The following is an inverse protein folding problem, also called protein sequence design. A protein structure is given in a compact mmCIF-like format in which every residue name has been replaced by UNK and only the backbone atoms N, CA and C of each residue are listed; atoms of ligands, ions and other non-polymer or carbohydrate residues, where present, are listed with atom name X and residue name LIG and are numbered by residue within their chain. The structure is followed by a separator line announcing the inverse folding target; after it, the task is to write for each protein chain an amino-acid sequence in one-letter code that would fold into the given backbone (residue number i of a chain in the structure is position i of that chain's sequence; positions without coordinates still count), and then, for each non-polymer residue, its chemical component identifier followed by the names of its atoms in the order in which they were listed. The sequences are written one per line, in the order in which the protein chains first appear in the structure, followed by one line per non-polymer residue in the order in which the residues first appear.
data_IF_746018951583
#
_entry.id   IF_746018951583
#
_cell.length_a   1.000
_cell.length_b   1.000
_cell.length_c   1.000
_cell.angle_alpha   90.00
_cell.angle_beta   90.00
_cell.angle_gamma   90.00
#
_symmetry.space_group_name_H-M   'P 1'
#
loop_
_entity.id
_entity.type
_entity.pdbx_description
1 polymer ?
#
# COMPACT_ATOMS: atom_id res chain seq x y z
N UNK A 1 -50.12 -4.19 -2.84
CA UNK A 1 -50.43 -3.74 -1.92
C UNK A 1 -49.65 -4.12 -0.26
N UNK A 2 -48.76 -2.91 0.13
CA UNK A 2 -48.26 -3.67 1.16
C UNK A 2 -48.66 -3.37 2.48
N UNK A 3 -49.23 -4.20 3.15
CA UNK A 3 -49.40 -3.95 4.83
C UNK A 3 -48.21 -3.23 5.58
N UNK A 4 -48.45 -2.61 6.38
CA UNK A 4 -48.03 -2.12 7.28
C UNK A 4 -47.80 -3.14 8.34
N UNK A 5 -46.76 -3.37 9.35
CA UNK A 5 -46.37 -4.38 10.16
C UNK A 5 -45.84 -3.42 11.18
N UNK A 6 -46.67 -2.59 12.05
CA UNK A 6 -46.67 -1.51 12.87
C UNK A 6 -45.47 -1.84 13.38
N UNK A 7 -44.49 -1.14 13.94
CA UNK A 7 -43.38 -0.95 14.72
C UNK A 7 -43.54 -1.11 16.39
N UNK A 8 -43.45 -2.06 17.33
CA UNK A 8 -43.84 -2.28 18.62
C UNK A 8 -42.77 -1.42 19.32
N UNK A 9 -42.10 -0.26 18.36
CA UNK A 9 -40.75 0.40 19.24
C UNK A 9 -41.18 1.82 20.17
N UNK A 10 -42.06 1.32 20.43
CA UNK A 10 -42.82 3.13 21.16
C UNK A 10 -42.95 3.00 22.77
N UNK A 11 -42.03 2.85 23.74
CA UNK A 11 -42.43 3.01 24.93
C UNK A 11 -41.32 2.01 25.39
N UNK A 12 -39.60 3.18 25.37
CA UNK A 12 -38.86 3.07 26.51
C UNK A 12 -38.49 3.92 27.18
N UNK A 13 -38.54 3.48 28.54
CA UNK A 13 -38.55 4.85 29.60
C UNK A 13 -37.74 5.89 29.06
N UNK A 14 -37.80 7.36 29.38
CA UNK A 14 -37.47 8.52 28.41
C UNK A 14 -36.04 9.09 29.86
N UNK A 15 -35.42 8.42 30.67
CA UNK A 15 -35.02 8.94 31.89
C UNK A 15 -33.60 8.46 31.71
N UNK A 16 -33.02 7.64 30.53
CA UNK A 16 -31.58 7.54 30.86
C UNK A 16 -30.97 7.86 29.46
N UNK A 17 -31.58 8.35 28.87
CA UNK A 17 -31.34 9.09 27.04
C UNK A 17 -30.45 9.83 27.13
N UNK A 18 -30.52 11.42 28.28
CA UNK A 18 -28.99 12.03 28.16
C UNK A 18 -27.72 11.79 27.82
N UNK A 19 -27.43 10.47 28.69
CA UNK A 19 -26.47 10.15 28.16
C UNK A 19 -25.86 9.66 27.20
N UNK A 20 -26.42 8.77 26.33
CA UNK A 20 -26.48 8.29 25.12
C UNK A 20 -26.08 9.28 23.79
N UNK A 21 -27.23 9.92 24.26
CA UNK A 21 -27.28 11.61 22.86
C UNK A 21 -26.27 12.60 23.47
N UNK A 22 -25.83 12.52 24.13
CA UNK A 22 -24.17 13.37 24.57
C UNK A 22 -23.16 12.97 23.67
N UNK A 23 -23.25 11.28 23.52
CA UNK A 23 -21.73 10.66 22.56
C UNK A 23 -22.51 10.44 21.20
N UNK A 24 -23.47 11.13 20.40
CA UNK A 24 -23.84 10.61 19.57
C UNK A 24 -24.61 9.72 18.98
N UNK A 25 -25.01 8.39 20.00
CA UNK A 25 -25.31 7.32 19.11
C UNK A 25 -26.97 6.99 19.74
N UNK A 26 -27.86 7.09 19.14
CA UNK A 26 -29.05 6.60 18.83
C UNK A 26 -29.39 4.92 18.25
N UNK A 27 -30.30 4.40 18.86
CA UNK A 27 -30.62 3.15 18.95
C UNK A 27 -30.67 2.14 17.53
N UNK A 28 -31.08 3.37 16.68
CA UNK A 28 -31.26 2.95 15.37
C UNK A 28 -30.15 2.74 14.34
N UNK A 29 -28.86 3.04 14.63
CA UNK A 29 -27.37 3.34 13.97
C UNK A 29 -26.29 2.34 14.19
N UNK A 30 -26.49 1.04 14.45
CA UNK A 30 -25.68 0.28 13.96
C UNK A 30 -25.41 -0.77 13.32
N UNK A 31 -25.09 -0.07 12.20
CA UNK A 31 -24.74 -0.53 10.90
C UNK A 31 -22.93 -0.83 10.47
N UNK A 32 -22.40 0.58 11.25
CA UNK A 32 -20.62 0.40 10.46
C UNK A 32 -20.13 -0.36 11.82
N UNK A 33 -19.36 -0.79 11.16
CA UNK A 33 -18.10 -1.36 12.15
C UNK A 33 -17.17 -0.78 13.41
N UNK A 34 -16.96 1.27 12.80
CA UNK A 34 -16.70 1.96 13.36
C UNK A 34 -17.69 2.16 15.36
N UNK A 35 -18.90 2.38 14.67
CA UNK A 35 -19.92 2.20 15.68
C UNK A 35 -20.17 1.03 16.91
N UNK A 36 -19.90 0.12 16.27
CA UNK A 36 -19.62 -1.25 17.29
C UNK A 36 -18.26 -1.41 18.26
N UNK A 37 -17.88 -1.00 17.87
CA UNK A 37 -16.14 -0.73 18.90
C UNK A 37 -16.63 0.51 19.86
N UNK A 38 -17.15 1.07 19.26
CA UNK A 38 -17.40 2.60 20.68
C UNK A 38 -18.79 1.84 21.32
N UNK A 39 -19.65 1.33 20.80
CA UNK A 39 -20.49 0.95 21.72
C UNK A 39 -20.29 -0.21 23.01
N UNK A 40 -19.54 -1.28 22.13
CA UNK A 40 -18.73 -2.26 23.12
C UNK A 40 -18.08 -1.73 24.51
N UNK A 41 -17.48 -0.41 24.26
CA UNK A 41 -16.71 -0.09 25.28
C UNK A 41 -17.62 0.73 26.10
N UNK A 42 -18.46 1.41 25.92
CA UNK A 42 -19.44 2.05 26.33
C UNK A 42 -20.41 0.95 27.46
N UNK A 43 -21.03 -0.08 26.65
CA UNK A 43 -21.59 -1.49 27.07
C UNK A 43 -21.15 -1.97 28.75
N UNK A 44 -19.58 -1.99 28.45
CA UNK A 44 -18.59 -3.17 29.44
C UNK A 44 -18.66 -1.45 30.56
N UNK A 45 -18.39 -0.24 29.97
CA UNK A 45 -18.39 0.94 31.70
C UNK A 45 -19.69 0.84 32.32
N UNK A 46 -20.97 0.95 31.84
CA UNK A 46 -21.72 1.05 32.37
C UNK A 46 -22.33 -0.20 32.63
N UNK A 47 -22.27 -1.35 32.19
CA UNK A 47 -22.22 -2.78 33.02
C UNK A 47 -21.18 -2.98 34.36
N UNK A 48 -19.91 -2.62 34.68
CA UNK A 48 -19.03 -2.58 35.28
C UNK A 48 -19.54 -1.78 36.83
N UNK A 49 -20.29 0.10 36.55
CA UNK A 49 -20.65 0.46 37.47
C UNK A 49 -21.96 -0.11 37.61
N UNK A 50 -23.18 -0.18 36.85
CA UNK A 50 -24.02 -1.23 37.03
C UNK A 50 -24.31 -2.18 38.36
N UNK A 51 -23.29 -2.95 38.53
CA UNK A 51 -22.77 -4.09 39.23
C UNK A 51 -22.95 -3.51 40.51
N UNK A 52 -22.67 -2.15 40.95
CA UNK A 52 -22.53 -1.57 42.31
C UNK A 52 -23.34 -0.85 42.98
N UNK A 53 -24.32 -0.52 42.29
CA UNK A 53 -26.16 -0.25 42.67
C UNK A 53 -26.95 -1.50 42.92
N UNK A 54 -27.61 -1.03 43.99
CA UNK A 54 -29.20 -1.88 44.49
C UNK A 54 -30.66 -1.96 43.66
N UNK A 55 -30.42 -0.63 42.74
CA UNK A 55 -31.63 -0.51 42.30
C UNK A 55 -31.91 -1.49 40.87
N UNK A 56 -31.89 -2.30 40.39
CA UNK A 56 -31.77 -3.55 39.40
C UNK A 56 -33.13 -4.29 38.62
N UNK A 57 -33.90 -3.95 37.93
CA UNK A 57 -34.98 -4.65 37.30
C UNK A 57 -35.42 -4.21 35.93
N UNK A 58 -35.37 -2.88 35.70
CA UNK A 58 -35.73 -2.38 34.09
C UNK A 58 -34.49 -2.27 33.59
N UNK A 59 -33.26 -1.68 34.04
CA UNK A 59 -31.81 -1.33 33.33
C UNK A 59 -31.21 -3.23 33.20
N UNK A 60 -31.49 -3.72 33.44
CA UNK A 60 -30.72 -5.47 33.52
C UNK A 60 -31.38 -5.75 31.79
N UNK A 61 -33.18 -5.24 31.73
CA UNK A 61 -33.98 -5.76 30.62
C UNK A 61 -33.24 -5.40 29.02
N UNK A 62 -33.12 -3.99 29.06
CA UNK A 62 -32.69 -2.86 28.67
C UNK A 62 -31.02 -3.79 28.04
N UNK A 63 -29.86 -3.59 28.84
CA UNK A 63 -28.76 -4.53 28.35
C UNK A 63 -29.19 -5.71 27.66
N UNK A 64 -29.67 -6.53 28.24
CA UNK A 64 -29.91 -7.95 27.83
C UNK A 64 -30.04 -7.90 26.89
N UNK A 65 -31.12 -6.98 25.78
CA UNK A 65 -31.74 -6.94 24.88
C UNK A 65 -30.84 -6.32 23.71
N UNK A 66 -30.10 -5.45 24.15
CA UNK A 66 -28.70 -4.79 23.80
C UNK A 66 -27.74 -5.72 23.19
N UNK A 67 -27.55 -6.77 24.92
CA UNK A 67 -26.64 -7.56 24.80
C UNK A 67 -26.63 -8.87 23.17
N UNK A 68 -28.10 -9.56 23.29
CA UNK A 68 -28.88 -10.16 22.44
C UNK A 68 -28.35 -9.38 20.74
N UNK A 69 -28.76 -8.18 21.14
CA UNK A 69 -28.90 -7.78 19.17
C UNK A 69 -27.32 -7.83 18.80
N UNK A 70 -26.32 -6.96 20.19
CA UNK A 70 -24.79 -7.44 19.42
C UNK A 70 -24.45 -8.94 18.97
N UNK A 71 -25.00 -9.95 20.00
CA UNK A 71 -24.77 -10.98 19.52
C UNK A 71 -24.95 -11.44 18.28
N UNK A 72 -26.32 -11.53 17.61
CA UNK A 72 -26.76 -11.63 16.76
C UNK A 72 -26.40 -10.64 15.45
N UNK A 73 -25.80 -9.78 15.84
CA UNK A 73 -24.83 -8.99 14.82
C UNK A 73 -23.93 -9.24 14.15
N UNK A 74 -23.00 -9.87 15.24
CA UNK A 74 -21.36 -10.17 15.26
C UNK A 74 -21.89 -11.61 14.74
N UNK A 75 -22.43 -12.50 15.17
CA UNK A 75 -22.65 -13.77 14.91
C UNK A 75 -23.31 -14.03 13.26
N UNK A 76 -24.29 -12.85 12.77
CA UNK A 76 -24.30 -12.82 11.28
C UNK A 76 -22.87 -12.37 10.33
N UNK A 77 -22.47 -11.13 10.87
CA UNK A 77 -21.23 -10.79 10.28
C UNK A 77 -20.16 -12.08 10.24
N UNK A 78 -19.38 -12.67 11.47
CA UNK A 78 -19.02 -13.72 11.26
C UNK A 78 -19.27 -14.82 10.04
N UNK A 79 -20.86 -15.33 10.42
CA UNK A 79 -20.84 -16.52 9.08
C UNK A 79 -21.10 -15.58 7.72
N UNK A 80 -21.43 -14.29 7.49
CA UNK A 80 -21.02 -13.71 6.19
C UNK A 80 -19.33 -13.95 5.64
N UNK A 81 -18.57 -13.97 6.99
CA UNK A 81 -16.81 -13.72 6.31
C UNK A 81 -17.08 -15.27 6.45
N UNK A 82 -17.24 -16.27 7.44
CA UNK A 82 -16.95 -17.47 7.33
C UNK A 82 -17.50 -18.54 5.84
N UNK A 83 -18.67 -18.18 5.23
CA UNK A 83 -19.29 -18.70 3.93
C UNK A 83 -19.01 -17.68 2.84
N UNK A 84 -18.15 -16.70 2.85
CA UNK A 84 -17.36 -16.12 1.86
C UNK A 84 -16.37 -16.86 1.55
N UNK A 85 -16.23 -16.85 -0.17
CA UNK A 85 -14.96 -18.01 -0.74
C UNK A 85 -13.94 -16.57 -1.13
N UNK A 86 -12.87 -17.12 -0.35
CA UNK A 86 -11.59 -15.78 -0.65
C UNK A 86 -10.81 -16.03 -2.02
N UNK A 87 -10.98 -15.01 -2.11
CA UNK A 87 -10.46 -14.84 -3.78
C UNK A 87 -9.36 -15.07 -4.55
N UNK A 88 -7.94 -15.11 -3.40
CA UNK A 88 -6.77 -16.40 -3.65
C UNK A 88 -6.88 -17.80 -3.56
N UNK A 89 -7.69 -18.46 -2.71
CA UNK A 89 -7.50 -19.57 -2.40
C UNK A 89 -8.82 -20.46 -3.13
N UNK A 90 -10.08 -19.50 -3.31
CA UNK A 90 -11.30 -20.21 -3.87
C UNK A 90 -12.04 -21.02 -2.80
N UNK A 91 -11.41 -20.83 -1.49
CA UNK A 91 -12.07 -21.41 -0.34
C UNK A 91 -12.73 -20.88 0.59
N UNK A 92 -13.66 -21.15 0.83
CA UNK A 92 -14.37 -20.64 2.52
C UNK A 92 -13.37 -20.57 3.80
N UNK A 93 -13.37 -20.00 4.24
CA UNK A 93 -13.00 -20.18 6.08
C UNK A 93 -13.11 -21.44 6.77
N UNK A 94 -14.55 -21.71 6.48
CA UNK A 94 -15.35 -22.89 7.55
C UNK A 94 -14.91 -23.95 6.74
N UNK A 95 -14.24 -24.04 5.40
CA UNK A 95 -14.22 -25.50 4.36
C UNK A 95 -12.69 -26.08 4.55
N UNK A 96 -12.11 -24.83 4.94
CA UNK A 96 -10.13 -24.71 4.96
C UNK A 96 -10.02 -25.85 6.31
N UNK A 97 -9.56 -26.93 5.84
CA UNK A 97 -9.31 -28.77 6.62
C UNK A 97 -7.71 -28.47 6.61
N UNK A 98 -6.94 -29.23 7.38
CA UNK A 98 -6.40 -29.40 7.48
C UNK A 98 -5.16 -30.07 6.11
N UNK A 99 -6.54 -31.41 5.74
CA UNK A 99 -5.98 -32.06 4.71
C UNK A 99 -6.36 -30.92 2.81
N UNK A 100 -6.88 -30.08 3.51
CA UNK A 100 -6.70 -28.68 2.39
C UNK A 100 -5.24 -27.99 1.98
N UNK A 101 -4.82 -28.13 2.97
CA UNK A 101 -3.29 -26.90 3.38
C UNK A 101 -2.45 -26.88 2.09
N UNK A 102 -2.28 -28.41 2.10
CA UNK A 102 -1.51 -28.75 0.57
C UNK A 102 -2.14 -27.50 -0.80
N UNK A 103 -3.22 -27.95 -0.82
CA UNK A 103 -3.54 -27.33 -2.12
C UNK A 103 -3.61 -25.98 -2.01
N UNK A 104 -4.24 -25.10 -1.03
CA UNK A 104 -4.41 -24.13 -0.99
C UNK A 104 -2.89 -23.62 -1.27
N UNK A 105 -1.64 -23.98 -0.15
CA UNK A 105 -0.53 -23.34 0.03
C UNK A 105 0.07 -23.77 -1.74
N UNK A 106 0.07 -24.89 -2.01
CA UNK A 106 0.19 -24.82 -3.76
C UNK A 106 -0.62 -23.87 -4.39
N UNK A 107 -1.18 -23.27 -4.51
CA UNK A 107 -2.27 -22.60 -5.40
C UNK A 107 -1.84 -20.80 -5.12
N UNK A 108 -1.93 -20.39 -3.53
CA UNK A 108 -0.61 -19.08 -3.32
C UNK A 108 0.18 -19.46 -3.75
N UNK A 109 1.22 -19.92 -3.48
CA UNK A 109 2.84 -20.80 -4.11
C UNK A 109 3.37 -21.09 -5.15
N UNK A 110 2.06 -20.77 -5.75
CA UNK A 110 2.21 -21.69 -7.36
C UNK A 110 3.35 -20.84 -8.18
N UNK A 111 4.86 -21.37 -8.21
CA UNK A 111 5.75 -20.81 -9.07
C UNK A 111 5.40 -20.05 -10.19
N UNK A 112 5.75 -18.52 -10.11
CA UNK A 112 4.84 -17.65 -10.49
C UNK A 112 5.87 -17.64 -12.02
N UNK A 113 4.80 -18.10 -13.18
CA UNK A 113 4.86 -18.10 -14.39
C UNK A 113 6.12 -16.88 -14.68
N UNK A 114 7.08 -17.17 -14.89
CA UNK A 114 7.93 -16.05 -15.76
C UNK A 114 7.66 -15.84 -17.06
N UNK A 115 6.54 -15.09 -17.18
CA UNK A 115 6.16 -14.61 -18.54
C UNK A 115 6.18 -13.01 -18.74
N UNK A 116 7.70 -12.48 -18.39
CA UNK A 116 7.89 -11.52 -18.80
C UNK A 116 8.94 -11.43 -19.96
N UNK A 117 8.38 -10.73 -21.54
CA UNK A 117 8.80 -10.07 -22.23
C UNK A 117 10.12 -9.60 -22.01
N UNK A 118 11.60 -10.27 -22.47
CA UNK A 118 12.92 -9.41 -22.16
C UNK A 118 13.01 -7.78 -22.69
N UNK A 119 12.45 -6.87 -21.65
CA UNK A 119 12.54 -5.33 -22.35
C UNK A 119 14.03 -5.18 -22.39
N UNK A 120 15.35 -5.54 -21.98
CA UNK A 120 16.30 -4.92 -21.90
C UNK A 120 17.39 -6.32 -22.93
N UNK A 121 18.40 -5.64 -23.48
CA UNK A 121 19.44 -6.88 -24.06
C UNK A 121 21.08 -6.19 -22.96
N UNK A 122 21.94 -6.98 -23.23
CA UNK A 122 23.44 -6.93 -22.47
C UNK A 122 23.84 -6.00 -23.61
N UNK A 123 24.44 -4.73 -23.16
CA UNK A 123 24.88 -3.84 -23.69
C UNK A 123 23.82 -2.83 -23.74
N UNK A 124 22.54 -2.72 -23.74
CA UNK A 124 21.60 -1.36 -23.48
C UNK A 124 22.26 -0.56 -22.52
N UNK A 125 22.34 0.44 -23.30
CA UNK A 125 22.52 2.32 -22.41
C UNK A 125 21.48 2.79 -21.88
N UNK A 126 21.52 2.54 -20.32
CA UNK A 126 19.84 2.88 -19.57
C UNK A 126 20.17 4.37 -18.60
N UNK A 127 19.40 4.76 -17.87
CA UNK A 127 19.49 5.73 -17.00
C UNK A 127 18.39 5.51 -15.76
N UNK A 128 18.92 5.79 -14.39
CA UNK A 128 18.03 4.88 -13.55
C UNK A 128 17.22 6.04 -12.73
N UNK A 129 15.87 5.44 -13.13
CA UNK A 129 14.17 6.48 -12.80
C UNK A 129 15.34 6.89 -11.19
N UNK A 130 14.51 8.36 -10.71
CA UNK A 130 14.74 9.05 -9.66
C UNK A 130 13.47 8.78 -9.07
N UNK A 131 13.95 8.57 -7.29
CA UNK A 131 12.53 8.52 -6.60
C UNK A 131 11.31 9.75 -6.82
N UNK A 132 9.93 8.80 -6.44
CA UNK A 132 8.65 9.62 -7.26
C UNK A 132 8.26 10.74 -6.45
N UNK A 133 9.25 11.31 -5.36
CA UNK A 133 8.18 12.55 -4.93
C UNK A 133 8.92 13.93 -5.45
N UNK A 134 9.40 14.22 -6.86
CA UNK A 134 10.04 15.08 -7.25
C UNK A 134 8.34 16.08 -8.21
N UNK A 135 8.71 17.46 -7.75
CA UNK A 135 7.84 18.14 -8.67
C UNK A 135 7.85 18.00 -10.32
N UNK A 136 6.37 18.29 -10.85
CA UNK A 136 6.66 17.64 -12.12
C UNK A 136 7.16 18.51 -13.25
N UNK A 137 8.05 19.28 -13.13
CA UNK A 137 9.26 19.95 -13.91
C UNK A 137 10.32 19.31 -13.39
N UNK A 138 10.74 18.54 -12.65
CA UNK A 138 12.06 17.90 -12.55
C UNK A 138 12.43 16.28 -13.06
N UNK A 139 13.24 16.34 -14.03
CA UNK A 139 13.62 14.97 -14.67
C UNK A 139 13.30 13.68 -13.78
N UNK A 140 12.30 12.64 -13.82
CA UNK A 140 12.39 11.80 -13.53
C UNK A 140 13.63 10.95 -13.59
N UNK A 141 14.62 10.72 -13.97
CA UNK A 141 15.92 9.83 -14.20
C UNK A 141 17.04 10.36 -13.95
N UNK A 142 17.95 9.58 -13.51
CA UNK A 142 19.31 10.25 -13.74
C UNK A 142 20.05 10.94 -14.73
N UNK A 143 20.86 12.13 -14.88
CA UNK A 143 21.37 12.54 -15.34
C UNK A 143 22.76 11.07 -15.98
N UNK A 144 23.34 10.52 -15.21
CA UNK A 144 24.03 9.88 -15.58
C UNK A 144 23.82 8.57 -16.13
N UNK A 145 24.42 7.72 -17.19
CA UNK A 145 23.78 6.50 -18.12
C UNK A 145 25.17 5.35 -17.60
N UNK A 146 24.32 4.33 -17.81
CA UNK A 146 24.76 3.22 -17.36
C UNK A 146 24.97 1.91 -18.29
N UNK A 147 25.57 0.76 -18.43
CA UNK A 147 25.36 -0.09 -19.52
C UNK A 147 24.93 -1.61 -19.13
N UNK A 148 24.02 -1.75 -19.37
CA UNK A 148 23.62 -3.40 -18.58
C UNK A 148 25.00 -4.52 -18.85
N UNK A 149 24.95 -5.23 -17.97
CA UNK A 149 26.11 -6.26 -17.98
C UNK A 149 25.52 -6.94 -18.18
N UNK A 150 24.07 -8.08 -17.21
CA UNK A 150 23.73 -8.75 -17.53
C UNK A 150 22.07 -8.69 -17.81
N UNK A 151 21.44 -9.70 -17.52
CA UNK A 151 20.31 -9.38 -17.51
C UNK A 151 19.77 -10.60 -16.70
N UNK A 152 18.99 -11.06 -15.89
CA UNK A 152 18.40 -12.50 -14.95
C UNK A 152 17.02 -12.30 -14.85
N UNK A 153 16.49 -13.09 -15.94
CA UNK A 153 15.20 -13.57 -16.15
C UNK A 153 14.69 -13.73 -14.63
N UNK A 154 14.39 -13.50 -13.84
CA UNK A 154 13.20 -13.62 -12.40
C UNK A 154 12.24 -12.81 -12.61
N UNK A 155 11.60 -12.85 -11.56
CA UNK A 155 9.99 -11.98 -11.45
C UNK A 155 10.10 -10.95 -10.16
N UNK A 156 10.50 -9.68 -10.29
CA UNK A 156 10.36 -8.82 -11.24
C UNK A 156 11.89 -9.17 -11.96
N UNK A 157 11.76 -8.81 -13.13
CA UNK A 157 13.31 -8.91 -14.08
C UNK A 157 14.37 -7.66 -13.38
N UNK A 158 15.52 -8.74 -13.35
CA UNK A 158 16.82 -7.65 -12.80
C UNK A 158 17.68 -7.82 -14.19
N UNK A 159 18.71 -6.81 -13.81
CA UNK A 159 19.41 -6.39 -14.74
C UNK A 159 21.01 -5.57 -13.73
N UNK A 160 21.97 -6.41 -14.08
CA UNK A 160 23.34 -5.60 -13.62
C UNK A 160 23.71 -4.79 -14.42
N UNK A 161 24.71 -4.03 -13.70
CA UNK A 161 24.94 -2.20 -14.53
C UNK A 161 26.59 -2.57 -14.53
N UNK A 162 26.80 -1.75 -15.18
CA UNK A 162 28.26 -0.84 -15.32
C UNK A 162 28.18 0.73 -15.42
N UNK A 163 29.40 1.38 -14.54
CA UNK A 163 29.61 2.82 -15.16
C UNK A 163 30.08 2.45 -16.49
N UNK A 164 29.86 4.01 -17.27
CA UNK A 164 30.66 4.23 -18.56
C UNK A 164 32.24 3.96 -18.19
N UNK A 165 33.01 4.07 -17.27
CA UNK A 165 33.88 3.60 -17.06
C UNK A 165 34.18 1.86 -17.25
N UNK A 166 33.16 1.16 -17.08
CA UNK A 166 33.11 -0.30 -16.90
C UNK A 166 33.60 -0.73 -15.38
N UNK A 167 33.09 -0.10 -14.67
CA UNK A 167 32.75 -0.26 -13.07
C UNK A 167 31.71 -1.01 -12.57
N UNK A 168 31.69 -1.89 -11.91
CA UNK A 168 30.27 -2.55 -11.68
C UNK A 168 29.70 -1.41 -10.35
N UNK A 169 27.89 -1.48 -11.15
CA UNK A 169 27.54 -0.86 -9.69
C UNK A 169 26.88 -1.30 -8.83
N UNK A 170 27.49 -1.44 -7.47
CA UNK A 170 26.90 -2.64 -6.34
C UNK A 170 25.41 -2.32 -6.14
N UNK A 171 24.91 -4.08 -6.69
CA UNK A 171 23.46 -3.91 -6.19
C UNK A 171 23.03 -4.61 -7.41
N UNK A 172 21.60 -4.66 -7.75
CA UNK A 172 20.91 -5.19 -8.52
C UNK A 172 19.47 -4.61 -8.72
N UNK A 173 19.65 -4.19 -9.89
CA UNK A 173 18.37 -3.16 -10.46
C UNK A 173 17.05 -3.68 -10.94
N UNK A 174 16.07 -3.26 -10.87
CA UNK A 174 14.27 -3.77 -11.67
C UNK A 174 14.65 -3.13 -12.95
N UNK A 175 14.14 -4.15 -13.83
CA UNK A 175 13.88 -3.04 -14.98
C UNK A 175 12.81 -2.52 -15.63
N UNK A 176 11.91 -2.40 -14.68
CA UNK A 176 10.83 -1.56 -14.22
C UNK A 176 11.72 0.19 -13.94
N UNK A 177 12.70 0.16 -13.26
CA UNK A 177 13.15 1.36 -12.82
C UNK A 177 14.08 1.92 -13.71
N UNK A 178 14.60 1.08 -14.85
CA UNK A 178 15.38 1.20 -16.07
C UNK A 178 14.95 1.96 -17.19
N UNK A 179 15.40 3.04 -18.00
CA UNK A 179 14.95 3.61 -19.35
C UNK A 179 16.27 3.40 -20.32
N UNK A 180 16.13 3.11 -21.42
CA UNK A 180 16.95 3.16 -22.35
C UNK A 180 17.23 4.69 -23.13
N UNK A 181 18.24 4.83 -22.86
CA UNK A 181 18.82 6.35 -23.48
C UNK A 181 18.81 6.34 -24.92
N UNK A 182 18.16 7.38 -25.68
CA UNK A 182 18.57 7.49 -27.32
C UNK A 182 20.18 7.90 -27.16
N UNK A 183 20.58 9.16 -26.41
CA UNK A 183 21.26 9.68 -26.57
C UNK A 183 22.61 9.77 -25.52
N UNK A 184 23.61 8.90 -25.58
CA UNK A 184 24.36 8.57 -24.46
C UNK A 184 25.70 9.13 -24.60
N UNK A 185 25.84 10.21 -25.63
CA UNK A 185 27.11 10.73 -25.52
C UNK A 185 26.85 12.30 -25.27
N UNK A 186 25.32 13.05 -24.28
CA UNK A 186 25.03 14.11 -24.35
C UNK A 186 25.38 14.42 -22.63
N UNK A 187 25.47 15.13 -22.01
CA UNK A 187 25.76 15.12 -20.91
C UNK A 187 25.41 16.90 -20.55
N UNK A 188 25.11 17.10 -19.74
CA UNK A 188 24.25 18.30 -18.91
C UNK A 188 25.81 19.38 -18.08
N UNK A 189 26.29 20.10 -18.50
CA UNK A 189 27.22 20.94 -17.48
C UNK A 189 26.07 21.74 -16.44
N UNK A 190 26.87 21.26 -15.50
CA UNK A 190 26.26 21.87 -14.10
C UNK A 190 27.15 23.36 -14.15
N UNK A 191 28.44 23.33 -13.75
CA UNK A 191 29.49 24.69 -13.57
C UNK A 191 30.48 24.47 -14.91
N UNK A 192 30.53 25.67 -14.99
CA UNK A 192 31.78 26.55 -15.86
C UNK A 192 32.55 26.84 -14.91
N UNK A 193 34.05 25.53 -14.87
CA UNK A 193 35.01 26.28 -13.72
C UNK A 193 36.31 26.96 -13.83
N UNK A 194 36.63 26.59 -15.02
CA UNK A 194 37.40 27.33 -15.83
C UNK A 194 37.52 27.58 -16.97
N UNK A 195 38.04 28.98 -18.24
CA UNK A 195 37.92 29.21 -19.39
C UNK A 195 39.14 29.29 -20.04
N UNK A 196 39.13 28.68 -20.46
CA UNK A 196 41.03 29.04 -21.60
C UNK A 196 40.11 29.74 -23.31
N UNK A 197 41.08 29.98 -23.87
CA UNK A 197 41.27 30.39 -25.40
C UNK A 197 40.07 29.53 -26.02
N UNK A 198 40.06 28.55 -26.55
CA UNK A 198 39.30 27.39 -27.17
C UNK A 198 38.60 26.13 -25.92
N UNK A 199 39.47 26.16 -25.19
CA UNK A 199 38.36 25.12 -24.14
C UNK A 199 37.84 25.55 -22.78
N UNK A 200 37.16 24.54 -22.25
CA UNK A 200 36.43 25.30 -20.94
C UNK A 200 36.98 23.54 -20.26
N UNK A 201 36.84 23.96 -18.71
CA UNK A 201 36.94 23.36 -17.61
C UNK A 201 35.33 23.02 -17.16
N UNK A 202 34.77 22.12 -17.38
CA UNK A 202 33.74 21.80 -16.52
C UNK A 202 33.21 21.17 -15.82
N UNK A 203 32.04 21.00 -14.18
CA UNK A 203 31.68 20.09 -13.44
C UNK A 203 30.39 19.76 -14.41
N UNK A 204 30.28 18.70 -14.38
CA UNK A 204 29.14 17.73 -15.47
C UNK A 204 27.99 17.58 -14.07
N UNK A 205 26.69 17.58 -14.67
CA UNK A 205 25.51 17.47 -13.71
C UNK A 205 25.24 16.24 -13.35
N UNK A 206 25.21 15.94 -11.89
CA UNK A 206 24.89 14.31 -11.58
C UNK A 206 26.44 13.58 -10.93
N UNK A 207 27.49 14.10 -11.83
CA UNK A 207 28.31 13.35 -11.53
C UNK A 207 29.49 13.92 -10.40
N UNK A 208 30.41 13.13 -9.84
CA UNK A 208 31.53 13.76 -9.29
C UNK A 208 32.74 14.16 -9.99
N UNK A 209 33.51 15.09 -8.99
CA UNK A 209 34.52 15.81 -9.26
C UNK A 209 35.75 15.37 -10.08
N UNK A 210 35.26 14.22 -9.93
CA UNK A 210 36.63 13.22 -10.71
C UNK A 210 36.16 13.21 -12.17
N UNK A 211 35.16 13.37 -12.34
CA UNK A 211 34.38 13.17 -13.56
C UNK A 211 34.48 14.80 -14.21
N UNK A 212 35.27 15.69 -13.96
CA UNK A 212 35.44 17.17 -14.10
C UNK A 212 36.43 16.88 -15.49
N UNK A 213 36.85 17.24 -16.97
CA UNK A 213 37.00 17.38 -17.69
C UNK A 213 37.06 18.62 -18.72
N UNK A 214 38.27 18.90 -19.38
CA UNK A 214 38.37 19.74 -20.31
C UNK A 214 37.54 19.55 -21.78
N UNK A 215 36.79 20.65 -22.38
CA UNK A 215 35.90 20.29 -23.42
C UNK A 215 36.33 21.46 -24.57
N UNK A 216 36.43 21.17 -25.59
CA UNK A 216 36.54 22.36 -26.90
C UNK A 216 34.97 22.83 -26.44
N UNK A 217 34.90 24.31 -26.78
CA UNK A 217 34.11 25.23 -27.04
C UNK A 217 33.11 24.93 -27.99
N UNK A 218 33.82 24.52 -29.36
CA UNK A 218 32.85 23.86 -30.64
C UNK A 218 31.93 22.76 -29.95
N UNK A 219 32.25 22.13 -28.91
CA UNK A 219 31.25 20.82 -28.46
C UNK A 219 30.44 21.21 -27.54
N UNK A 220 30.00 22.84 -27.36
CA UNK A 220 28.99 23.12 -26.41
C UNK A 220 27.79 23.19 -27.07
N UNK A 221 26.61 22.74 -27.24
CA UNK A 221 25.54 23.35 -27.49
C UNK A 221 24.75 24.47 -26.98
#
# INVERSE_FOLDING_TARGET
MRKSSGNKFTELPYRYIPHAKAFGIYPNNISSRENLGKYIRIYSAVFSLTLKRSEYIQTTSVLEKIWENISEYTRRSCDITSESRHGTTGYKPIDVTKCKEELILKTIYNPIKISGVRKFKVGDIVRISKNKHGKGYTPNWTTEVFKITAVKITNPIICLLEDMRDQPIQGVFYAELLQKTTNPDVYLVEKVLRKQEQKIYVKWLGLDKSHNSWIDKKHVL
#
